data_IF_820591798624
#
_entry.id   IF_820591798624
#
_cell.length_a   1.000
_cell.length_b   1.000
_cell.length_c   1.000
_cell.angle_alpha   90.00
_cell.angle_beta   90.00
_cell.angle_gamma   90.00
#
_symmetry.space_group_name_H-M   'P 1'
#
loop_
_entity.id
_entity.type
_entity.pdbx_description
1 polymer ?
#
# COMPACT_ATOMS: atom_id res chain seq x y z
N UNK A 1 -11.11 19.47 -11.28
CA UNK A 1 -12.31 18.98 -11.10
C UNK A 1 -12.02 17.63 -10.67
N UNK A 2 -12.65 17.73 -9.28
CA UNK A 2 -13.00 16.48 -8.80
C UNK A 2 -13.89 15.17 -9.31
N UNK A 3 -14.03 15.06 -10.17
CA UNK A 3 -14.43 14.08 -11.17
C UNK A 3 -15.75 13.29 -10.17
N UNK A 4 -17.22 13.93 -9.81
CA UNK A 4 -18.31 13.17 -9.51
C UNK A 4 -18.50 11.99 -8.98
N UNK A 5 -18.21 11.47 -10.75
CA UNK A 5 -18.32 10.14 -11.13
C UNK A 5 -17.60 9.31 -10.65
N UNK A 6 -16.54 9.68 -10.00
CA UNK A 6 -15.18 9.30 -8.87
C UNK A 6 -15.37 8.95 -7.39
N UNK A 7 -16.37 9.79 -6.77
CA UNK A 7 -16.87 9.11 -5.49
C UNK A 7 -17.68 8.30 -5.59
N UNK A 8 -19.06 8.43 -6.74
CA UNK A 8 -20.04 7.65 -6.79
C UNK A 8 -19.44 6.33 -7.09
N UNK A 9 -19.01 5.77 -8.16
CA UNK A 9 -18.02 4.89 -8.70
C UNK A 9 -17.57 3.99 -7.12
N UNK A 10 -16.53 4.57 -6.56
CA UNK A 10 -15.74 4.38 -5.38
C UNK A 10 -17.10 3.42 -4.23
N UNK A 11 -18.25 4.46 -4.04
CA UNK A 11 -19.15 4.34 -3.36
C UNK A 11 -20.09 2.68 -4.05
N UNK A 12 -19.97 2.59 -5.25
CA UNK A 12 -20.87 1.44 -5.90
C UNK A 12 -20.06 0.18 -5.63
N UNK A 13 -18.73 0.47 -5.93
CA UNK A 13 -17.78 -0.56 -5.90
C UNK A 13 -17.62 -1.07 -4.39
N UNK A 14 -17.79 -0.55 -3.23
CA UNK A 14 -17.31 -0.62 -2.05
C UNK A 14 -19.00 -1.20 -1.75
N UNK A 15 -19.59 -1.42 -2.26
CA UNK A 15 -21.49 -1.78 -1.81
C UNK A 15 -21.25 -3.33 -2.54
N UNK A 16 -20.52 -3.62 -3.42
CA UNK A 16 -20.20 -5.23 -3.59
C UNK A 16 -19.26 -5.88 -3.24
N UNK A 17 -19.63 -7.02 -2.54
CA UNK A 17 -18.87 -7.25 -1.48
C UNK A 17 -17.64 -8.20 -2.48
N UNK A 18 -16.89 -8.61 -1.99
CA UNK A 18 -15.70 -9.50 -2.41
C UNK A 18 -15.75 -10.93 -2.32
N UNK A 19 -14.93 -11.74 -3.20
CA UNK A 19 -14.98 -13.56 -2.58
C UNK A 19 -14.83 -13.79 -1.18
N UNK A 20 -14.23 -12.39 0.19
CA UNK A 20 -14.06 -12.77 1.47
C UNK A 20 -14.99 -12.05 2.23
N UNK A 21 -16.32 -11.15 1.37
CA UNK A 21 -16.89 -10.61 2.27
C UNK A 21 -16.80 -8.87 1.92
N UNK A 22 -17.57 -8.55 2.57
CA UNK A 22 -17.10 -6.37 2.34
C UNK A 22 -15.54 -6.59 2.25
N UNK A 23 -15.64 -5.49 1.39
CA UNK A 23 -14.03 -4.88 0.97
C UNK A 23 -13.60 -4.19 2.09
N UNK A 24 -12.48 -3.66 3.17
CA UNK A 24 -12.10 -2.79 3.79
C UNK A 24 -11.51 -1.76 3.08
N UNK A 25 -10.85 -1.99 2.20
CA UNK A 25 -10.43 -0.81 0.82
C UNK A 25 -10.87 -1.12 -0.59
N UNK A 26 -10.41 -0.17 -1.48
CA UNK A 26 -10.75 -0.33 -2.86
C UNK A 26 -9.29 0.27 -3.61
N UNK A 27 -8.50 -0.88 -4.19
CA UNK A 27 -7.33 -0.87 -5.10
C UNK A 27 -7.66 -0.21 -6.44
N UNK A 28 -7.27 1.07 -6.45
CA UNK A 28 -7.62 1.94 -7.93
C UNK A 28 -6.66 0.80 -9.33
N UNK A 29 -7.14 1.06 -10.64
CA UNK A 29 -6.53 0.04 -11.50
C UNK A 29 -6.76 1.07 -13.16
N UNK A 30 -5.99 1.72 -13.56
CA UNK A 30 -6.00 2.54 -14.59
C UNK A 30 -6.59 1.79 -16.15
N UNK A 31 -7.08 2.41 -16.93
CA UNK A 31 -7.79 1.92 -18.36
C UNK A 31 -6.94 0.59 -18.71
N UNK A 32 -6.01 0.44 -18.44
CA UNK A 32 -4.96 -0.80 -19.11
C UNK A 32 -4.61 -1.92 -17.95
N UNK A 33 -5.10 -1.48 -17.00
CA UNK A 33 -5.58 -2.54 -15.56
C UNK A 33 -4.32 -2.89 -14.50
N UNK A 34 -3.07 -1.78 -14.52
CA UNK A 34 -1.88 -1.34 -13.93
C UNK A 34 -2.86 -0.72 -12.40
N UNK A 35 -2.42 -1.40 -11.55
CA UNK A 35 -2.31 -0.76 -10.03
C UNK A 35 -1.81 0.11 -10.12
N UNK A 36 -2.31 1.22 -9.17
CA UNK A 36 -1.57 2.21 -8.83
C UNK A 36 -1.57 2.94 -7.39
N UNK A 37 -2.85 2.81 -6.50
CA UNK A 37 -3.27 3.31 -5.28
C UNK A 37 -3.84 2.55 -4.63
N UNK A 38 -4.55 2.61 -3.52
CA UNK A 38 -5.63 2.58 -3.01
C UNK A 38 -6.80 3.80 -3.00
N UNK A 39 -8.45 3.75 -2.73
CA UNK A 39 -9.00 4.82 -2.97
C UNK A 39 -8.69 6.22 -2.28
N UNK A 40 -7.79 5.79 -1.17
CA UNK A 40 -7.66 7.20 0.26
C UNK A 40 -5.73 6.70 0.67
N UNK A 41 -5.65 5.82 -0.19
CA UNK A 41 -4.38 5.17 0.21
C UNK A 41 -3.04 5.09 -0.73
N UNK A 42 -1.82 5.05 -0.26
CA UNK A 42 -0.94 4.38 -1.45
C UNK A 42 -0.61 3.15 -1.42
N UNK A 43 -0.15 2.17 -2.23
CA UNK A 43 -0.19 0.56 -2.56
C UNK A 43 1.33 0.63 -2.45
N UNK A 44 1.68 -0.71 -1.90
CA UNK A 44 2.69 -1.34 -1.96
C UNK A 44 2.95 -2.64 -2.25
N UNK A 45 3.44 -3.36 -2.76
CA UNK A 45 4.12 -5.01 -3.11
C UNK A 45 5.53 -5.05 -2.39
N UNK A 46 5.58 -6.26 -1.61
CA UNK A 46 7.12 -6.92 -1.60
C UNK A 46 7.64 -8.30 -2.59
N UNK A 47 8.64 -8.56 -2.84
CA UNK A 47 8.85 -9.31 -3.43
C UNK A 47 10.02 -9.38 -3.57
N UNK A 48 10.46 -10.78 -2.19
CA UNK A 48 12.14 -10.73 -1.47
C UNK A 48 12.22 -9.51 -0.98
N UNK A 49 13.74 -8.63 -0.84
CA UNK A 49 13.88 -7.45 -0.58
C UNK A 49 13.33 -6.00 -1.55
N UNK A 50 13.06 -6.45 -2.33
CA UNK A 50 12.35 -5.22 -3.54
C UNK A 50 10.78 -4.55 -2.67
N UNK A 51 10.79 -3.30 -2.31
CA UNK A 51 9.49 -3.02 -2.02
C UNK A 51 8.85 -2.06 -3.19
N UNK A 52 7.70 -2.64 -3.78
CA UNK A 52 7.26 -2.28 -5.29
C UNK A 52 6.26 -1.15 -5.39
N UNK A 53 6.34 -0.19 -5.58
CA UNK A 53 5.28 1.04 -5.75
C UNK A 53 5.23 1.85 -7.14
N UNK A 54 4.12 1.95 -7.48
CA UNK A 54 3.71 2.50 -8.69
C UNK A 54 4.44 4.13 -8.88
N UNK A 55 4.81 4.86 -10.10
CA UNK A 55 5.58 5.65 -10.04
C UNK A 55 4.89 7.04 -9.75
N UNK A 56 5.69 8.02 -9.60
CA UNK A 56 5.19 9.39 -8.04
C UNK A 56 3.99 10.09 -9.25
N UNK A 57 3.80 9.59 -10.93
CA UNK A 57 3.08 10.83 -11.22
C UNK A 57 2.08 10.04 -11.44
N UNK A 58 1.80 8.80 -11.12
CA UNK A 58 0.71 8.11 -11.35
C UNK A 58 -0.37 8.02 -9.60
N UNK A 59 0.39 8.46 -8.69
CA UNK A 59 -0.06 8.39 -7.09
C UNK A 59 -0.34 9.67 -6.63
N UNK A 60 -1.07 9.81 -5.36
CA UNK A 60 -0.98 10.38 -4.76
C UNK A 60 0.52 10.86 -3.75
N UNK A 61 1.22 11.72 -3.49
CA UNK A 61 2.60 11.99 -3.04
C UNK A 61 2.19 12.29 -1.36
N UNK A 62 1.44 11.67 -0.77
CA UNK A 62 0.85 11.87 0.66
C UNK A 62 1.95 11.76 1.70
N UNK A 63 2.04 12.45 2.73
CA UNK A 63 3.07 12.88 3.91
C UNK A 63 3.44 11.62 4.34
N UNK A 64 2.36 10.21 4.82
CA UNK A 64 2.67 8.78 5.14
C UNK A 64 3.51 8.42 3.96
N UNK A 65 3.37 8.42 3.11
CA UNK A 65 4.46 7.47 2.03
C UNK A 65 5.39 8.30 2.46
N UNK A 66 6.22 9.60 2.19
CA UNK A 66 7.17 10.03 2.43
C UNK A 66 8.09 9.38 3.79
N UNK A 67 7.51 8.92 4.95
CA UNK A 67 8.31 8.40 5.60
C UNK A 67 8.15 6.68 5.21
N UNK A 68 7.27 6.37 4.54
CA UNK A 68 7.18 4.97 4.29
C UNK A 68 8.84 4.72 3.03
N UNK A 69 8.56 5.74 2.41
CA UNK A 69 10.08 5.47 1.75
C UNK A 69 11.14 5.05 2.02
N UNK A 70 11.70 6.51 3.47
CA UNK A 70 12.47 6.38 4.37
C UNK A 70 12.68 4.99 5.04
N UNK A 71 11.36 4.79 5.60
CA UNK A 71 11.60 3.29 6.35
C UNK A 71 12.34 2.20 5.46
N UNK A 72 11.93 2.35 4.42
CA UNK A 72 12.21 1.54 3.32
C UNK A 72 14.02 1.66 2.92
N UNK A 73 14.46 2.48 3.20
CA UNK A 73 16.04 2.71 2.78
C UNK A 73 16.43 2.12 4.27
N UNK A 74 15.80 2.76 5.42
CA UNK A 74 16.31 2.48 6.81
C UNK A 74 16.54 1.12 6.75
N UNK A 75 15.65 0.42 6.69
CA UNK A 75 15.37 -1.35 6.10
C UNK A 75 16.20 -1.54 5.47
N UNK A 76 16.61 -1.18 5.03
CA UNK A 76 17.84 -2.10 3.52
C UNK A 76 17.18 -2.26 2.91
N UNK A 77 15.83 -2.42 2.23
CA UNK A 77 15.27 -2.52 1.37
C UNK A 77 15.42 -2.02 -0.04
N UNK A 78 14.94 -2.45 -1.36
CA UNK A 78 15.00 -1.67 -2.16
C UNK A 78 14.14 -1.36 -3.29
N UNK A 79 13.85 0.17 -3.05
CA UNK A 79 12.36 0.43 -3.74
C UNK A 79 12.35 0.30 -4.86
N UNK A 80 11.39 -0.29 -5.69
CA UNK A 80 11.39 -0.41 -7.00
C UNK A 80 10.09 0.30 -7.27
N UNK A 81 10.22 1.24 -8.54
CA UNK A 81 9.03 1.83 -9.31
C UNK A 81 8.91 0.95 -10.70
N UNK A 82 7.41 0.19 -10.86
CA UNK A 82 7.02 -0.57 -11.66
C UNK A 82 5.40 -0.74 -11.50
N UNK A 83 4.55 -0.74 -12.70
CA UNK A 83 3.24 -0.81 -12.79
C UNK A 83 3.06 -2.20 -12.40
N UNK A 84 1.88 -3.11 -11.66
CA UNK A 84 1.58 -4.25 -11.75
C UNK A 84 0.46 -4.21 -12.25
N UNK A 85 -0.04 -4.92 -12.80
CA UNK A 85 -1.51 -6.02 -13.01
C UNK A 85 -1.77 -6.74 -11.79
N UNK A 86 -2.84 -7.04 -11.56
CA UNK A 86 -3.09 -8.25 -10.66
C UNK A 86 -2.44 -9.80 -11.14
N UNK A 87 -2.56 -9.18 -12.59
CA UNK A 87 -2.18 -10.95 -13.42
C UNK A 87 -0.68 -10.75 -13.18
N UNK A 88 0.15 -9.63 -13.21
CA UNK A 88 2.06 -9.70 -12.70
C UNK A 88 2.08 -9.83 -11.37
N UNK A 89 0.54 -9.48 -10.10
CA UNK A 89 1.27 -10.10 -8.83
C UNK A 89 1.00 -11.48 -8.93
N UNK A 90 0.00 -12.21 -9.56
CA UNK A 90 -0.17 -13.46 -9.62
C UNK A 90 0.76 -14.46 -10.45
N UNK A 91 1.30 -14.00 -11.31
CA UNK A 91 2.58 -14.66 -12.49
C UNK A 91 4.17 -14.52 -11.76
N UNK A 92 4.43 -13.30 -11.00
CA UNK A 92 5.72 -13.29 -10.12
C UNK A 92 5.56 -13.79 -8.80
N UNK A 93 4.82 -14.40 -8.09
CA UNK A 93 4.13 -15.23 -7.14
C UNK A 93 4.19 -14.28 -6.13
N UNK A 94 3.74 -12.81 -6.02
CA UNK A 94 3.96 -11.86 -4.98
C UNK A 94 2.47 -12.01 -3.99
N UNK A 95 3.43 -12.27 -2.62
CA UNK A 95 2.32 -12.80 -2.13
C UNK A 95 2.41 -11.71 -0.56
N UNK A 96 2.53 -10.28 -0.73
CA UNK A 96 3.06 -9.47 0.46
C UNK A 96 2.58 -8.49 -0.33
N UNK A 97 1.97 -7.90 0.07
CA UNK A 97 1.23 -5.89 -0.13
C UNK A 97 0.70 -5.30 1.29
N UNK A 98 0.68 -4.07 1.22
CA UNK A 98 0.50 -3.28 1.85
C UNK A 98 -0.03 -1.67 1.61
N UNK A 99 -0.79 -1.27 2.32
CA UNK A 99 -0.86 0.01 2.41
C UNK A 99 -0.51 1.12 3.13
N UNK A 100 -0.39 2.17 2.70
CA UNK A 100 -0.06 3.46 3.72
C UNK A 100 -1.10 4.55 3.65
N UNK A 101 -1.40 5.34 4.84
CA UNK A 101 -2.23 6.14 4.92
C UNK A 101 -1.79 6.82 6.29
N UNK A 102 -2.56 8.20 6.61
CA UNK A 102 -1.94 9.00 7.82
C UNK A 102 -2.99 7.72 9.17
N UNK A 103 -4.42 7.37 8.84
CA UNK A 103 -5.30 6.90 9.51
C UNK A 103 -4.79 5.54 9.65
N UNK A 104 -3.58 4.85 9.15
CA UNK A 104 -3.76 3.39 9.02
C UNK A 104 -2.22 3.04 8.67
N UNK A 105 -1.37 3.89 9.21
CA UNK A 105 0.16 4.00 9.07
C UNK A 105 0.31 3.05 8.13
N UNK A 106 0.75 1.73 7.93
CA UNK A 106 1.13 1.02 7.54
C UNK A 106 0.00 -0.36 7.45
N UNK A 107 -0.31 -1.03 6.53
CA UNK A 107 -1.88 -1.77 6.76
C UNK A 107 -1.48 -2.95 5.98
N UNK A 108 -0.99 -4.47 6.55
CA UNK A 108 -0.57 -5.39 5.36
C UNK A 108 -2.39 -6.21 4.97
N UNK A 109 -2.20 -6.34 3.37
CA UNK A 109 -3.67 -6.39 2.80
C UNK A 109 -3.59 -8.02 3.37
N UNK A 110 -4.37 -8.45 3.78
CA UNK A 110 -5.04 -10.06 3.56
C UNK A 110 -5.40 -10.78 2.36
N UNK A 111 -5.90 -10.26 1.45
CA UNK A 111 -5.97 -10.54 0.01
C UNK A 111 -6.60 -9.41 -0.53
N UNK A 112 -6.38 -9.72 -1.94
CA UNK A 112 -6.90 -9.19 -2.82
C UNK A 112 -7.72 -9.76 -3.85
N UNK A 113 -8.97 -9.45 -4.00
CA UNK A 113 -9.86 -10.05 -4.44
C UNK A 113 -10.23 -11.49 -4.30
N UNK A 114 -9.69 -12.28 -5.03
CA UNK A 114 -9.73 -14.05 -4.87
C UNK A 114 -8.64 -14.50 -4.76
N UNK A 115 -7.09 -13.62 -4.36
CA UNK A 115 -6.05 -13.64 -4.20
C UNK A 115 -5.49 -13.51 -2.93
N UNK A 116 -5.36 -14.85 -1.68
CA UNK A 116 -4.91 -14.19 -0.47
C UNK A 116 -3.86 -13.68 -0.75
N UNK A 117 -2.94 -13.01 0.89
CA UNK A 117 -1.90 -12.56 1.24
C UNK A 117 -1.46 -13.09 2.03
N UNK A 118 -0.07 -13.40 2.20
CA UNK A 118 0.37 -13.26 3.57
C UNK A 118 1.44 -12.01 4.03
N UNK A 119 0.76 -10.91 3.95
CA UNK A 119 1.45 -9.62 4.10
C UNK A 119 2.34 -9.69 5.60
N UNK A 120 0.56 -9.80 6.78
CA UNK A 120 1.38 -9.81 7.89
C UNK A 120 2.50 -10.70 8.45
N UNK A 121 2.73 -12.01 7.94
CA UNK A 121 3.66 -12.63 8.45
C UNK A 121 5.23 -12.29 7.46
N UNK A 122 5.28 -11.62 6.30
CA UNK A 122 6.06 -11.23 6.13
C UNK A 122 7.86 -11.36 6.61
N UNK A 123 8.63 -11.24 6.87
CA UNK A 123 9.63 -10.94 7.22
C UNK A 123 10.20 -9.30 6.84
N UNK A 124 9.78 -8.99 5.70
CA UNK A 124 10.29 -8.32 5.40
C UNK A 124 9.56 -7.24 5.26
N UNK A 125 7.59 -7.53 5.39
CA UNK A 125 6.95 -6.34 5.46
C UNK A 125 7.08 -6.24 7.38
N UNK A 126 7.55 -7.03 8.21
CA UNK A 126 8.00 -6.68 9.61
C UNK A 126 9.10 -5.98 9.56
N UNK A 127 9.92 -6.18 9.10
CA UNK A 127 11.27 -5.30 9.02
C UNK A 127 10.93 -4.15 8.57
N UNK A 128 10.15 -3.53 7.47
CA UNK A 128 10.00 -2.42 7.40
C UNK A 128 8.87 -1.94 8.22
N UNK A 129 7.48 -2.39 8.72
CA UNK A 129 6.95 -1.60 9.69
C UNK A 129 7.94 -1.25 11.31
N UNK A 130 8.65 -2.24 11.78
CA UNK A 130 9.59 -1.98 12.42
C UNK A 130 10.06 -0.37 12.21
N UNK A 131 11.05 -0.38 11.01
CA UNK A 131 11.75 0.57 10.65
C UNK A 131 10.81 1.97 11.11
N UNK A 132 9.62 1.97 9.77
CA UNK A 132 8.54 2.77 9.64
C UNK A 132 8.20 3.53 11.59
N UNK A 133 7.80 2.48 12.58
CA UNK A 133 7.35 2.65 14.00
C UNK A 133 8.73 3.51 14.47
N UNK A 134 9.65 3.33 14.19
CA UNK A 134 10.89 3.82 14.94
C UNK A 134 10.95 5.24 14.24
N UNK A 135 10.70 5.50 13.39
CA UNK A 135 10.80 7.20 13.12
C UNK A 135 9.50 7.93 13.64
N UNK A 136 8.41 7.02 13.40
CA UNK A 136 7.10 7.57 14.32
C UNK A 136 7.57 7.87 16.32
N UNK A 137 8.73 7.14 16.69
CA UNK A 137 8.76 7.02 18.07
C UNK A 137 9.63 8.39 18.14
N UNK A 138 11.09 8.49 17.27
CA UNK A 138 12.05 9.37 17.22
C UNK A 138 11.18 10.96 17.21
N UNK A 139 9.99 10.66 16.36
CA UNK A 139 8.99 11.87 16.13
C UNK A 139 9.01 12.67 17.61
N UNK A 140 7.64 11.52 18.06
CA UNK A 140 7.27 11.63 19.05
C UNK A 140 8.49 12.05 20.47
N UNK A 141 9.68 11.67 20.45
CA UNK A 141 10.56 11.82 21.44
C UNK A 141 11.33 13.17 21.23
N UNK A 142 11.53 13.55 20.08
CA UNK A 142 11.66 14.95 20.43
C UNK A 142 10.64 16.12 20.20
N UNK A 143 9.85 15.82 19.82
CA UNK A 143 8.45 16.96 20.27
C UNK A 143 7.91 16.54 21.63
N UNK A 144 7.98 16.02 21.99
CA UNK A 144 7.40 15.50 23.91
C UNK A 144 7.26 17.08 24.60
N UNK A 145 6.33 17.69 24.70
CA UNK A 145 6.10 18.40 25.53
C UNK A 145 6.59 18.15 27.08
N UNK A 146 7.42 18.75 27.33
CA UNK A 146 7.87 18.50 28.94
C UNK A 146 6.32 19.22 30.06
#
# INVERSE_FOLDING_TARGET
MIHADYKQAVAERFARPGPFGPCSELLLADRQGYLTEGSRSNLFFISGNQVVSAPDERVLLGITRRYVLQAIADAQLELTVDLLTLDDVRRRGIRTAFLSGSPIDLLPIRAIEDLPMESAHDPFFIKLYKAYMQLVQNYIDQHRVQ
#
